data_IF_006366762502
#
_entry.id   IF_006366762502
#
_cell.length_a   1.000
_cell.length_b   1.000
_cell.length_c   1.000
_cell.angle_alpha   90.00
_cell.angle_beta   90.00
_cell.angle_gamma   90.00
#
_symmetry.space_group_name_H-M   'P 1'
#
loop_
_entity.id
_entity.type
_entity.pdbx_description
1 polymer ?
#
# COMPACT_ATOMS: atom_id res chain seq x y z
N UNK A 1 -9.02 -23.31 0.28
CA UNK A 1 -9.54 -24.34 1.18
C UNK A 1 -10.42 -24.78 -0.31
N UNK A 2 -10.84 -26.63 -0.27
CA UNK A 2 -11.66 -26.97 -1.65
C UNK A 2 -13.25 -26.51 -1.52
N UNK A 3 -13.77 -25.64 -2.29
CA UNK A 3 -14.84 -25.32 -2.64
C UNK A 3 -16.02 -26.21 -2.53
N UNK A 4 -16.99 -26.02 -1.65
CA UNK A 4 -18.16 -27.06 -0.95
C UNK A 4 -19.00 -26.97 -2.61
N UNK A 5 -19.29 -28.85 -2.81
CA UNK A 5 -19.92 -28.88 -3.85
C UNK A 5 -21.61 -28.69 -4.20
N UNK A 6 -21.87 -28.00 -2.91
CA UNK A 6 -23.28 -27.30 -2.26
C UNK A 6 -23.51 -25.99 -3.08
N UNK A 7 -24.32 -25.49 -3.71
CA UNK A 7 -24.85 -23.74 -3.74
C UNK A 7 -25.24 -23.42 -2.30
N UNK A 8 -24.73 -22.36 -1.70
CA UNK A 8 -24.94 -21.79 -0.25
C UNK A 8 -26.75 -21.84 0.06
N UNK A 9 -27.51 -21.17 -1.31
CA UNK A 9 -28.86 -21.27 -1.41
C UNK A 9 -29.58 -22.67 -1.28
N UNK A 10 -28.91 -23.74 -1.77
CA UNK A 10 -29.76 -25.03 -1.80
C UNK A 10 -29.69 -25.73 -0.19
N UNK A 11 -28.62 -25.72 0.68
CA UNK A 11 -28.60 -25.87 2.25
C UNK A 11 -29.64 -24.27 2.71
N UNK A 12 -29.63 -23.26 2.34
CA UNK A 12 -30.62 -22.54 3.18
C UNK A 12 -32.01 -23.16 3.31
N UNK A 13 -32.39 -22.75 2.00
CA UNK A 13 -33.73 -23.60 1.75
C UNK A 13 -34.10 -24.51 2.70
N UNK A 14 -33.28 -25.75 2.69
CA UNK A 14 -33.02 -26.76 3.30
C UNK A 14 -33.68 -27.06 4.93
N UNK A 15 -33.17 -25.69 5.50
CA UNK A 15 -32.64 -25.02 6.80
C UNK A 15 -34.15 -24.07 7.30
N UNK A 16 -34.74 -23.62 6.22
CA UNK A 16 -36.16 -22.71 6.66
C UNK A 16 -37.23 -23.36 6.21
N UNK A 17 -36.89 -24.75 5.14
CA UNK A 17 -38.49 -25.94 5.22
C UNK A 17 -38.52 -26.44 6.78
N UNK A 18 -37.28 -26.87 7.30
CA UNK A 18 -36.92 -27.63 8.19
C UNK A 18 -37.67 -26.68 9.79
N UNK A 19 -37.26 -25.62 9.61
CA UNK A 19 -37.66 -24.29 10.38
C UNK A 19 -39.12 -24.32 10.52
N UNK A 20 -39.62 -24.24 8.94
CA UNK A 20 -41.24 -24.54 9.39
C UNK A 20 -42.25 -25.62 9.42
N UNK A 21 -41.03 -26.38 9.90
CA UNK A 21 -41.79 -27.69 10.38
C UNK A 21 -41.61 -28.62 9.73
N UNK A 22 -41.28 -28.77 8.28
CA UNK A 22 -41.25 -29.95 7.57
C UNK A 22 -40.08 -30.70 7.94
N UNK A 23 -40.33 -32.08 8.13
CA UNK A 23 -39.78 -33.62 8.53
C UNK A 23 -38.14 -33.64 7.90
N UNK A 24 -36.96 -33.81 8.52
CA UNK A 24 -35.77 -33.73 8.25
C UNK A 24 -35.36 -34.86 7.22
N UNK A 25 -36.40 -35.92 7.12
CA UNK A 25 -36.55 -37.03 6.24
C UNK A 25 -36.69 -36.36 4.72
N UNK A 26 -37.36 -35.84 4.72
CA UNK A 26 -38.31 -35.44 3.44
C UNK A 26 -37.53 -34.72 2.61
N UNK A 27 -37.33 -33.44 3.48
CA UNK A 27 -36.38 -32.29 2.83
C UNK A 27 -34.87 -33.12 2.79
N UNK A 28 -34.17 -34.29 3.59
CA UNK A 28 -33.05 -34.56 2.79
C UNK A 28 -33.10 -35.75 1.13
N UNK A 29 -34.64 -36.07 1.32
CA UNK A 29 -34.78 -37.34 0.45
C UNK A 29 -35.05 -36.13 -1.20
N UNK A 30 -35.70 -35.31 -0.98
CA UNK A 30 -36.36 -33.98 -1.96
C UNK A 30 -34.47 -33.65 -2.69
N UNK A 31 -33.49 -33.04 -1.91
CA UNK A 31 -32.32 -32.62 -2.11
C UNK A 31 -31.30 -33.63 -2.40
N UNK A 32 -31.82 -34.91 -2.00
CA UNK A 32 -30.50 -36.10 -2.41
C UNK A 32 -29.62 -35.83 -1.13
N UNK A 33 -29.76 -36.01 -0.11
CA UNK A 33 -28.57 -35.44 0.76
C UNK A 33 -28.79 -36.37 1.96
N UNK A 34 -27.55 -36.95 2.63
CA UNK A 34 -27.52 -37.66 4.25
C UNK A 34 -27.80 -36.90 4.97
N UNK A 35 -28.72 -37.42 6.21
CA UNK A 35 -29.19 -36.60 7.13
C UNK A 35 -28.12 -35.90 7.83
N UNK A 36 -26.64 -36.92 8.09
CA UNK A 36 -25.49 -35.80 8.78
C UNK A 36 -24.79 -34.53 8.17
N UNK A 37 -25.42 -34.17 6.50
CA UNK A 37 -24.77 -33.35 6.11
C UNK A 37 -25.61 -32.05 6.78
N UNK A 38 -27.01 -32.67 6.59
CA UNK A 38 -28.09 -31.73 6.80
C UNK A 38 -28.07 -31.13 8.35
N UNK A 39 -27.02 -31.64 9.62
CA UNK A 39 -27.51 -31.82 10.74
C UNK A 39 -25.65 -30.55 11.18
N UNK A 40 -25.17 -31.03 10.07
CA UNK A 40 -23.78 -30.33 9.84
C UNK A 40 -24.39 -29.16 9.52
N UNK A 41 -25.00 -28.38 8.70
CA UNK A 41 -25.56 -27.41 8.38
C UNK A 41 -26.27 -26.64 9.20
N UNK A 42 -27.40 -27.34 9.52
CA UNK A 42 -27.96 -26.98 11.33
C UNK A 42 -26.82 -26.45 12.22
N UNK A 43 -25.59 -27.01 12.71
CA UNK A 43 -24.72 -26.87 13.22
C UNK A 43 -24.08 -25.26 13.40
N UNK A 44 -23.94 -25.20 11.91
CA UNK A 44 -23.02 -24.17 11.44
C UNK A 44 -23.88 -22.64 11.25
N UNK A 45 -25.05 -23.51 10.93
CA UNK A 45 -26.31 -21.79 10.09
C UNK A 45 -27.69 -21.56 10.83
N UNK A 46 -27.53 -22.48 12.17
CA UNK A 46 -29.25 -22.17 12.19
C UNK A 46 -29.30 -21.21 12.91
N UNK A 47 -28.75 -20.39 13.44
CA UNK A 47 -28.81 -18.87 13.81
C UNK A 47 -28.87 -17.96 13.01
N UNK A 48 -28.88 -18.08 11.42
CA UNK A 48 -28.70 -17.03 11.02
C UNK A 48 -29.98 -17.05 9.49
N UNK A 49 -31.10 -16.06 9.43
CA UNK A 49 -31.77 -16.15 8.33
C UNK A 49 -31.51 -16.44 6.95
N UNK A 50 -32.16 -17.07 6.24
CA UNK A 50 -31.84 -17.10 4.18
C UNK A 50 -31.33 -15.78 4.18
N UNK A 51 -31.97 -14.94 3.96
CA UNK A 51 -31.57 -13.33 3.85
C UNK A 51 -29.81 -12.73 4.52
N UNK A 52 -29.31 -13.25 5.15
CA UNK A 52 -28.38 -13.33 5.57
C UNK A 52 -27.54 -13.85 5.06
N UNK A 53 -27.23 -15.16 5.00
CA UNK A 53 -26.79 -16.55 4.41
C UNK A 53 -26.51 -15.89 2.97
N UNK A 54 -27.72 -15.37 1.93
CA UNK A 54 -27.42 -14.53 1.02
C UNK A 54 -26.18 -13.69 0.92
N UNK A 55 -26.40 -12.59 1.47
CA UNK A 55 -25.55 -11.74 1.89
C UNK A 55 -24.10 -11.93 2.22
N UNK A 56 -24.13 -12.84 2.74
CA UNK A 56 -22.67 -13.10 3.10
C UNK A 56 -21.96 -14.01 2.19
N UNK A 57 -22.70 -14.59 1.45
CA UNK A 57 -22.30 -15.38 -0.01
C UNK A 57 -21.79 -13.94 -0.71
N UNK A 58 -22.64 -13.46 -1.48
CA UNK A 58 -22.47 -12.05 -2.40
C UNK A 58 -21.11 -11.23 -1.61
N UNK A 59 -21.29 -11.02 -0.25
CA UNK A 59 -20.03 -10.33 0.22
C UNK A 59 -18.67 -10.96 0.08
N UNK A 60 -18.47 -12.07 0.29
CA UNK A 60 -17.11 -13.28 0.40
C UNK A 60 -16.99 -13.64 -1.64
N UNK A 61 -17.87 -13.88 -2.07
CA UNK A 61 -17.47 -13.47 -3.83
C UNK A 61 -17.12 -11.90 -4.41
N UNK A 62 -17.88 -11.01 -3.79
CA UNK A 62 -16.84 -9.66 -3.99
C UNK A 62 -15.65 -9.49 -3.21
N UNK A 63 -15.25 -9.59 -1.98
CA UNK A 63 -14.61 -9.84 -1.64
C UNK A 63 -13.09 -10.95 -2.27
N UNK A 64 -13.49 -11.57 -2.78
CA UNK A 64 -12.57 -12.50 -3.54
C UNK A 64 -12.42 -11.65 -4.83
N UNK A 65 -13.24 -11.40 -5.71
CA UNK A 65 -13.14 -11.17 -6.57
C UNK A 65 -12.15 -9.07 -6.24
N UNK A 66 -12.56 -8.93 -5.02
CA UNK A 66 -11.41 -7.74 -4.85
C UNK A 66 -10.15 -8.15 -4.59
N UNK A 67 -9.84 -8.94 -4.07
CA UNK A 67 -8.53 -9.24 -3.91
C UNK A 67 -7.96 -9.78 -4.93
N UNK A 68 -8.52 -10.67 -5.62
CA UNK A 68 -7.72 -10.81 -7.10
C UNK A 68 -7.44 -9.26 -8.00
N UNK A 69 -8.23 -8.45 -7.95
CA UNK A 69 -8.06 -7.36 -8.39
C UNK A 69 -6.74 -6.23 -8.09
N UNK A 70 -6.93 -6.68 -6.46
CA UNK A 70 -6.09 -5.66 -6.15
C UNK A 70 -4.45 -6.78 -5.96
N UNK A 71 -4.38 -7.62 -6.15
CA UNK A 71 -3.01 -8.81 -6.60
C UNK A 71 -2.50 -8.52 -7.85
N UNK A 72 -3.39 -7.93 -8.96
CA UNK A 72 -3.15 -7.76 -9.97
C UNK A 72 -2.30 -6.34 -10.12
N UNK A 73 -3.38 -5.13 -9.53
CA UNK A 73 -3.17 -3.94 -9.41
C UNK A 73 -1.42 -3.80 -8.50
N UNK A 74 -1.42 -4.43 -7.86
CA UNK A 74 -0.29 -4.75 -6.57
C UNK A 74 1.39 -5.16 -7.73
N UNK A 75 1.23 -6.21 -8.42
CA UNK A 75 1.67 -6.99 -9.70
C UNK A 75 1.82 -5.48 -10.15
N UNK A 76 0.85 -5.06 -11.54
CA UNK A 76 1.64 -4.14 -12.01
C UNK A 76 2.19 -2.62 -11.44
N UNK A 77 2.08 -2.30 -10.33
CA UNK A 77 2.71 -1.57 -9.63
C UNK A 77 4.14 -2.31 -9.39
N UNK A 78 4.40 -2.68 -8.98
CA UNK A 78 5.91 -3.61 -8.76
C UNK A 78 6.21 -3.40 -10.29
N UNK A 79 5.72 -3.60 -11.34
CA UNK A 79 6.37 -3.66 -12.46
C UNK A 79 6.54 -2.54 -13.40
N UNK A 80 5.89 -1.45 -12.93
CA UNK A 80 6.30 0.01 -13.24
C UNK A 80 7.32 0.26 -12.49
N UNK A 81 7.40 -0.03 -11.08
CA UNK A 81 8.27 0.78 -9.99
C UNK A 81 9.57 -0.18 -10.21
N UNK A 82 9.74 -1.28 -11.03
CA UNK A 82 10.76 -2.27 -11.55
C UNK A 82 11.33 -1.85 -12.80
N UNK A 83 10.82 -0.97 -13.84
CA UNK A 83 11.07 -0.60 -14.73
C UNK A 83 11.82 1.16 -14.71
N UNK A 84 10.95 1.69 -13.77
CA UNK A 84 11.61 2.77 -13.27
C UNK A 84 13.46 2.89 -12.51
N UNK A 85 13.53 1.86 -11.59
CA UNK A 85 14.78 1.26 -11.48
C UNK A 85 15.68 0.89 -12.60
N UNK A 86 15.27 0.38 -13.60
CA UNK A 86 16.39 -0.21 -14.68
C UNK A 86 16.14 1.37 -15.54
N UNK A 87 15.06 1.82 -15.46
CA UNK A 87 15.54 3.47 -16.34
C UNK A 87 16.45 4.23 -16.00
N UNK A 88 17.61 3.65 -14.78
CA UNK A 88 18.19 5.07 -14.03
C UNK A 88 18.08 6.44 -14.41
N UNK A 89 16.68 6.62 -14.51
CA UNK A 89 16.09 8.11 -14.15
C UNK A 89 17.31 8.65 -13.05
N UNK A 90 17.80 9.72 -13.47
CA UNK A 90 18.41 10.61 -12.55
C UNK A 90 17.53 11.67 -11.91
N UNK A 91 18.64 11.38 -10.31
CA UNK A 91 18.27 11.70 -9.06
C UNK A 91 17.61 13.61 -9.34
N UNK A 92 18.36 14.72 -10.34
CA UNK A 92 17.42 15.89 -11.38
C UNK A 92 16.10 15.17 -11.47
N UNK A 93 16.53 14.55 -12.27
CA UNK A 93 14.68 14.46 -13.60
C UNK A 93 13.84 13.48 -12.43
N UNK A 94 13.84 12.63 -11.16
CA UNK A 94 12.88 12.31 -10.47
C UNK A 94 12.49 13.50 -9.52
N UNK A 95 13.77 14.54 -9.06
CA UNK A 95 12.88 15.71 -8.65
C UNK A 95 11.85 16.32 -9.24
N UNK A 96 11.95 16.79 -10.56
CA UNK A 96 10.92 17.36 -11.70
C UNK A 96 9.99 16.72 -11.59
N UNK A 97 9.94 15.75 -11.98
CA UNK A 97 8.45 14.16 -12.06
C UNK A 97 7.92 14.49 -10.47
N UNK A 98 8.15 14.11 -9.50
CA UNK A 98 7.69 14.74 -8.12
C UNK A 98 7.05 15.48 -8.06
N UNK A 99 7.71 16.85 -8.62
CA UNK A 99 6.97 18.45 -8.58
C UNK A 99 5.82 18.13 -9.65
N UNK A 100 5.92 17.42 -10.57
CA UNK A 100 5.16 17.38 -11.89
C UNK A 100 3.64 16.79 -10.97
N UNK A 101 4.18 15.29 -10.60
CA UNK A 101 3.08 14.61 -10.45
C UNK A 101 2.15 15.15 -8.61
N UNK A 102 2.67 15.72 -8.11
CA UNK A 102 2.36 16.58 -7.04
C UNK A 102 1.08 17.47 -7.63
N UNK A 103 1.19 18.43 -8.84
CA UNK A 103 0.09 19.07 -9.41
C UNK A 103 -0.42 18.81 -9.97
N UNK A 104 -0.30 17.46 -10.61
CA UNK A 104 -1.48 17.04 -11.34
C UNK A 104 -2.31 15.92 -10.83
N UNK A 105 -1.49 15.28 -9.86
CA UNK A 105 -2.74 14.08 -8.91
C UNK A 105 -3.02 14.83 -7.55
N UNK A 106 -2.77 16.13 -7.23
CA UNK A 106 -3.30 16.35 -6.10
C UNK A 106 -2.98 15.24 -4.85
N UNK A 107 -0.94 15.54 -5.38
CA UNK A 107 -0.72 13.99 -4.46
C UNK A 107 -0.04 14.42 -3.40
N UNK A 108 0.47 14.07 -2.10
CA UNK A 108 1.28 14.84 -1.08
C UNK A 108 2.27 14.19 -1.67
N UNK A 109 3.56 15.27 -1.31
CA UNK A 109 4.80 14.65 -1.71
C UNK A 109 5.35 13.47 -0.83
N UNK A 110 4.86 12.77 -0.02
CA UNK A 110 5.42 12.09 0.82
C UNK A 110 5.32 10.53 -0.32
N UNK A 111 3.63 10.89 -0.59
CA UNK A 111 2.94 9.95 -1.49
C UNK A 111 3.87 9.64 -3.05
N UNK A 112 4.10 10.99 -3.52
CA UNK A 112 4.84 10.81 -4.56
C UNK A 112 6.54 10.58 -4.48
N UNK A 113 6.99 10.62 -3.22
CA UNK A 113 8.54 10.74 -3.23
C UNK A 113 8.59 9.11 -3.10
N UNK A 114 7.41 8.31 -3.08
CA UNK A 114 7.55 6.73 -2.23
C UNK A 114 7.18 6.13 -3.76
N UNK A 115 6.21 6.81 -4.21
CA UNK A 115 5.99 6.24 -5.55
C UNK A 115 7.42 5.96 -6.82
N UNK A 116 8.29 7.01 -7.06
CA UNK A 116 9.32 7.28 -7.62
C UNK A 116 10.84 7.11 -6.93
N UNK A 117 10.51 6.34 -5.51
CA UNK A 117 11.61 5.62 -4.82
C UNK A 117 12.61 6.59 -4.68
N UNK A 118 12.40 7.54 -4.05
CA UNK A 118 13.27 8.59 -3.39
C UNK A 118 13.02 9.70 -1.85
N UNK A 119 14.00 9.19 -1.31
CA UNK A 119 13.88 9.71 -0.22
C UNK A 119 13.55 11.01 0.45
N UNK A 120 12.53 11.51 1.01
CA UNK A 120 12.22 13.03 1.17
C UNK A 120 13.26 13.40 1.68
N UNK A 121 14.36 12.89 2.46
CA UNK A 121 15.73 14.03 2.97
C UNK A 121 16.53 13.90 1.23
N UNK A 122 16.48 13.24 0.53
CA UNK A 122 17.27 13.60 -0.83
C UNK A 122 16.62 14.38 -1.67
N UNK A 123 15.20 14.18 -1.63
CA UNK A 123 14.00 15.41 -2.43
C UNK A 123 14.61 16.83 -1.69
N UNK A 124 14.49 17.10 -0.42
CA UNK A 124 14.90 18.45 0.23
C UNK A 124 16.21 18.62 0.15
N UNK A 125 17.15 18.01 -0.46
CA UNK A 125 18.88 17.64 -0.26
C UNK A 125 19.04 19.12 -1.30
N UNK A 126 19.06 20.66 -0.96
CA UNK A 126 19.63 21.59 -1.46
C UNK A 126 21.30 21.52 -1.44
N UNK A 127 22.14 21.22 -2.43
CA UNK A 127 23.24 21.51 -2.20
C UNK A 127 23.72 22.86 -2.07
N UNK A 128 24.16 23.30 -0.40
CA UNK A 128 24.91 24.33 -0.37
C UNK A 128 26.44 24.74 -1.51
N UNK A 129 26.42 25.74 -2.06
CA UNK A 129 26.93 26.44 -2.83
C UNK A 129 28.33 26.50 -1.77
N UNK A 130 29.40 25.97 -1.63
CA UNK A 130 30.49 26.29 -1.18
C UNK A 130 31.08 27.84 -1.40
N UNK A 131 30.37 28.49 -0.75
CA UNK A 131 31.08 29.83 -0.60
C UNK A 131 32.06 29.90 -0.76
N UNK A 132 33.07 29.82 -1.63
CA UNK A 132 34.74 29.99 -1.73
C UNK A 132 34.77 30.86 -0.41
N UNK A 133 35.94 30.94 0.69
CA UNK A 133 36.02 31.73 1.56
C UNK A 133 36.78 32.76 0.81
N UNK A 134 36.52 33.91 0.09
CA UNK A 134 37.41 34.79 -0.08
C UNK A 134 38.82 35.25 0.84
N UNK A 135 39.60 35.61 0.29
CA UNK A 135 41.11 36.03 1.54
C UNK A 135 40.30 36.72 2.26
N UNK A 136 39.60 37.94 2.29
CA UNK A 136 39.03 38.79 3.33
C UNK A 136 38.13 37.93 4.64
N UNK A 137 37.67 37.06 4.37
CA UNK A 137 36.89 35.91 5.05
C UNK A 137 37.83 35.51 6.20
N UNK A 138 39.51 35.42 5.76
CA UNK A 138 40.38 34.33 6.76
C UNK A 138 40.68 36.12 7.54
N UNK A 139 41.06 37.11 7.15
CA UNK A 139 41.47 38.21 7.97
C UNK A 139 41.03 38.67 8.47
N UNK A 140 39.51 38.94 8.33
CA UNK A 140 39.10 38.97 10.16
C UNK A 140 38.68 37.89 10.58
N UNK A 141 38.96 36.92 10.67
CA UNK A 141 38.52 35.97 11.78
C UNK A 141 39.99 35.40 12.52
N UNK A 142 41.50 35.63 11.40
CA UNK A 142 42.52 35.63 12.08
C UNK A 142 43.03 36.63 13.02
N UNK A 143 42.30 38.11 12.52
CA UNK A 143 42.41 39.28 13.44
C UNK A 143 42.00 38.81 15.00
N UNK A 144 40.76 38.20 15.26
CA UNK A 144 39.99 38.09 16.09
C UNK A 144 40.60 37.04 17.41
N UNK A 145 40.92 36.17 16.23
CA UNK A 145 42.39 35.01 17.32
C UNK A 145 43.10 35.41 17.84
N UNK A 146 44.49 36.70 16.78
CA UNK A 146 45.51 36.96 16.93
C UNK A 146 46.02 38.77 17.09
N UNK A 147 44.82 39.05 18.22
CA UNK A 147 45.61 40.85 18.36
C UNK A 147 46.91 41.42 18.01
N UNK A 148 47.95 40.70 18.86
CA UNK A 148 48.92 41.20 18.78
C UNK A 148 50.06 40.65 17.38
N UNK A 149 49.82 40.22 16.53
CA UNK A 149 50.69 39.80 15.29
C UNK A 149 50.39 41.21 14.55
N UNK A 150 51.12 42.08 14.46
CA UNK A 150 51.04 43.75 13.01
C UNK A 150 51.16 42.93 12.11
N UNK A 151 50.44 43.41 11.00
CA UNK A 151 50.44 42.97 9.75
C UNK A 151 51.69 43.40 8.82
N UNK A 152 52.50 43.74 9.55
CA UNK A 152 53.92 43.95 8.93
C UNK A 152 54.79 42.59 8.74
N UNK A 153 54.35 41.96 8.90
CA UNK A 153 55.27 40.58 8.97
C UNK A 153 55.10 39.88 7.78
N UNK A 154 53.75 39.89 6.97
CA UNK A 154 53.99 39.01 5.52
C UNK A 154 54.08 39.60 4.08
N UNK A 155 54.98 40.31 4.49
CA UNK A 155 55.18 40.45 3.05
C UNK A 155 56.69 39.87 2.47
N UNK A 156 57.10 39.30 3.37
CA UNK A 156 58.09 38.43 2.87
C UNK A 156 58.02 37.10 3.08
N UNK A 157 57.27 36.24 1.95
CA UNK A 157 57.14 35.00 1.14
C UNK A 157 57.04 34.98 -0.19
N UNK A 158 58.40 35.02 -1.25
CA UNK A 158 58.56 34.62 -2.60
C UNK A 158 58.18 33.46 -2.67
#
# INVERSE_FOLDING_TARGET
MKTSKFSSLVFASALEKARQGRRVSDVCTELDISRATFFLWKKRFDVLPLAVIERIRELKKRATILENRVVELDLDRKLLQDTLKQLDVQTARKRILIDELQTYFDATRARTCTLLQMSRSLYSYQRLKKKYCTRKCHARRWSRWHPYKNARTMTNFG
#
